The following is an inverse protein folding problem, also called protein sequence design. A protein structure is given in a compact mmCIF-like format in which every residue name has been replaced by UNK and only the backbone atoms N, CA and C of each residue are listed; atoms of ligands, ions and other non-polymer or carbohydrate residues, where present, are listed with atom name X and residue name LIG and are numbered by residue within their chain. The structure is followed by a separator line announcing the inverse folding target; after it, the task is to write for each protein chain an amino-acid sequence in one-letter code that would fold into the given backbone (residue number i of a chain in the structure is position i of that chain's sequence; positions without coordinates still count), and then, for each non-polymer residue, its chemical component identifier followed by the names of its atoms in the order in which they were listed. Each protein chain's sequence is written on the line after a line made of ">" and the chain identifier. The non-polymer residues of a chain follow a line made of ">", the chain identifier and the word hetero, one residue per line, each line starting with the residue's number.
data_IF_000233814873
#
_entry.id   IF_000233814873
#
_cell.length_a   1.000
_cell.length_b   1.000
_cell.length_c   1.000
_cell.angle_alpha   90.00
_cell.angle_beta   90.00
_cell.angle_gamma   90.00
#
_symmetry.space_group_name_H-M   'P 1'
#
loop_
_entity.id
_entity.type
_entity.pdbx_description
1 polymer ?
#
# COMPACT_ATOMS: atom_id res chain seq x y z
N UNK A 1 5.74 2.83 -5.53
CA UNK A 1 5.63 1.87 -4.22
C UNK A 1 4.95 1.21 -3.32
N UNK A 2 4.91 -0.07 -3.18
CA UNK A 2 4.27 -1.00 -2.47
C UNK A 2 4.59 -0.53 -0.55
N UNK A 3 3.66 -0.73 -0.04
CA UNK A 3 3.60 -0.16 1.81
C UNK A 3 2.69 -0.92 2.05
N UNK A 4 3.06 -1.41 3.10
CA UNK A 4 2.13 -2.41 4.18
C UNK A 4 1.95 -0.82 5.73
N UNK A 5 0.67 -1.31 6.23
CA UNK A 5 0.49 -0.54 7.46
C UNK A 5 1.57 -0.55 8.21
N UNK A 6 2.93 -1.54 8.03
CA UNK A 6 4.22 -1.33 8.74
C UNK A 6 4.51 -0.10 8.23
N UNK A 7 4.61 0.52 7.31
CA UNK A 7 5.06 2.17 6.80
C UNK A 7 4.77 3.13 7.90
N UNK A 8 3.35 2.78 8.57
CA UNK A 8 2.76 3.91 9.50
C UNK A 8 3.06 3.41 10.53
N UNK A 9 2.95 2.83 11.01
CA UNK A 9 2.68 2.34 12.56
C UNK A 9 3.69 0.65 12.44
N UNK A 10 4.14 0.55 13.48
CA UNK A 10 4.66 -1.00 14.01
C UNK A 10 3.54 -1.57 14.73
N UNK A 11 3.70 -3.09 14.63
CA UNK A 11 3.25 -4.23 15.72
C UNK A 11 3.64 -5.12 16.72
N UNK A 12 3.27 -5.87 17.18
CA UNK A 12 4.07 -6.41 18.20
C UNK A 12 4.65 -7.56 16.93
N UNK A 13 5.67 -7.55 17.03
CA UNK A 13 6.46 -8.97 16.28
C UNK A 13 7.01 -8.27 15.38
N UNK A 14 6.72 -7.11 14.87
CA UNK A 14 7.07 -6.59 13.45
C UNK A 14 8.56 -5.97 13.59
N UNK A 15 9.45 -6.05 14.68
CA UNK A 15 10.71 -5.40 15.01
C UNK A 15 11.29 -5.41 13.24
N UNK A 16 11.84 -6.48 12.86
CA UNK A 16 12.69 -6.29 11.33
C UNK A 16 11.91 -5.90 10.14
N UNK A 17 10.57 -6.27 10.55
CA UNK A 17 9.57 -5.60 9.51
C UNK A 17 9.25 -4.12 9.13
N UNK A 18 8.58 -3.40 10.61
CA UNK A 18 8.51 -2.12 10.45
C UNK A 18 9.16 -1.09 9.95
N UNK A 19 10.10 -0.99 10.17
CA UNK A 19 11.69 -0.49 10.13
C UNK A 19 11.63 -0.12 8.47
N UNK A 20 12.13 -1.45 7.89
CA UNK A 20 11.87 -1.58 6.49
C UNK A 20 10.96 -0.91 5.85
N UNK A 21 9.63 -1.33 6.18
CA UNK A 21 8.58 -0.16 5.43
C UNK A 21 8.23 0.47 5.98
N UNK A 22 8.77 1.25 6.91
CA UNK A 22 8.83 3.23 6.82
C UNK A 22 9.80 3.47 6.39
N UNK A 23 11.00 2.84 6.33
CA UNK A 23 12.14 3.17 5.29
C UNK A 23 12.09 3.27 4.09
N UNK A 24 11.25 2.21 3.33
CA UNK A 24 10.53 2.52 1.99
C UNK A 24 9.57 3.89 1.74
N UNK A 25 8.98 4.22 2.92
CA UNK A 25 8.11 5.33 2.77
C UNK A 25 8.51 6.76 2.91
N UNK A 26 9.45 6.76 3.43
CA UNK A 26 10.90 8.00 3.63
C UNK A 26 11.70 7.98 2.53
N UNK A 27 12.20 6.68 1.74
CA UNK A 27 12.85 6.70 0.57
C UNK A 27 11.42 7.35 -0.58
N UNK A 28 10.21 6.84 -1.00
CA UNK A 28 9.59 7.48 -1.67
C UNK A 28 8.68 8.97 -1.88
N UNK A 29 9.09 9.36 -0.50
CA UNK A 29 9.01 10.79 -0.31
C UNK A 29 10.28 11.89 -0.71
N UNK A 30 11.30 11.16 -0.12
CA UNK A 30 12.56 11.45 -1.00
C UNK A 30 12.51 11.77 -2.76
N UNK A 31 12.17 10.58 -3.05
CA UNK A 31 12.38 10.49 -4.51
C UNK A 31 10.86 11.41 -5.32
N UNK A 32 9.91 11.49 -4.64
CA UNK A 32 8.80 12.33 -4.87
C UNK A 32 9.41 13.60 -5.04
N UNK A 33 9.86 14.35 -4.34
CA UNK A 33 10.84 15.61 -4.22
C UNK A 33 11.83 15.92 -4.77
N UNK A 34 12.50 14.71 -5.29
CA UNK A 34 13.53 15.10 -6.25
C UNK A 34 13.10 14.96 -7.33
N UNK A 35 12.12 13.99 -7.96
CA UNK A 35 11.94 13.62 -9.19
C UNK A 35 10.46 14.49 -10.03
N UNK A 36 9.43 15.10 -8.66
CA UNK A 36 8.45 15.81 -9.09
C UNK A 36 8.83 16.83 -10.05
N UNK A 37 9.47 17.64 -9.80
CA UNK A 37 10.50 18.98 -10.67
C UNK A 37 10.44 18.33 -12.16
N UNK A 38 11.26 16.94 -12.19
CA UNK A 38 11.47 16.17 -13.64
C UNK A 38 10.32 15.88 -14.34
N UNK A 39 9.56 16.24 -13.92
CA UNK A 39 7.94 15.60 -15.11
C UNK A 39 7.48 13.91 -14.35
N UNK A 40 8.05 13.48 -12.92
CA UNK A 40 7.69 12.21 -12.49
C UNK A 40 7.09 11.98 -11.31
N UNK A 41 6.45 11.14 -11.65
CA UNK A 41 5.31 10.92 -10.23
C UNK A 41 5.67 9.72 -9.66
N UNK A 42 6.20 9.98 -8.39
CA UNK A 42 6.35 9.37 -7.38
C UNK A 42 4.82 8.69 -6.02
N UNK A 43 4.13 7.61 -6.43
CA UNK A 43 3.05 7.25 -5.66
C UNK A 43 3.65 6.48 -4.55
N UNK A 44 3.09 6.25 -3.67
CA UNK A 44 2.95 5.26 -2.60
C UNK A 44 1.62 4.76 -2.15
N UNK A 45 1.34 3.13 -2.73
CA UNK A 45 0.01 2.36 -2.47
C UNK A 45 0.69 1.73 -1.12
N UNK A 46 -0.33 2.03 -0.11
CA UNK A 46 -0.44 1.30 1.34
C UNK A 46 -1.58 0.38 1.28
N UNK A 47 -1.28 -1.12 1.69
CA UNK A 47 -1.38 -2.07 1.59
C UNK A 47 -1.88 -2.35 3.14
N UNK A 48 -3.30 -1.84 3.31
CA UNK A 48 -3.27 -2.41 5.00
C UNK A 48 -5.04 -3.52 4.56
N UNK A 49 -4.14 -4.23 4.83
CA UNK A 49 -5.05 -5.70 4.61
C UNK A 49 -4.34 -6.91 4.30
N UNK A 50 -4.47 -8.04 4.40
CA UNK A 50 -4.04 -9.19 3.68
C UNK A 50 -5.10 -9.78 2.11
N UNK A 51 -4.27 -9.74 1.45
CA UNK A 51 -4.39 -9.61 -0.21
C UNK A 51 -5.21 -10.97 -0.43
N UNK A 52 -5.98 -10.92 -1.04
CA UNK A 52 -6.63 -12.50 -1.49
C UNK A 52 -5.43 -13.06 -2.47
N UNK A 53 -5.08 -14.04 -1.98
CA UNK A 53 -4.50 -14.88 -2.81
C UNK A 53 -4.29 -16.11 -2.35
N UNK A 54 -4.66 -17.65 -3.39
CA UNK A 54 -4.23 -18.78 -3.13
C UNK A 54 -3.52 -19.14 -1.91
N UNK A 55 -2.38 -18.53 -1.48
CA UNK A 55 -1.80 -19.00 -0.38
C UNK A 55 -2.04 -18.24 0.58
N UNK A 56 -3.11 -17.19 0.92
CA UNK A 56 -3.22 -16.35 2.36
C UNK A 56 -4.54 -17.00 2.58
N UNK A 57 -5.66 -17.23 1.40
CA UNK A 57 -6.64 -18.14 1.64
C UNK A 57 -6.35 -19.58 2.12
N UNK A 58 -5.04 -20.31 2.04
CA UNK A 58 -5.04 -21.40 2.47
C UNK A 58 -4.59 -21.15 3.84
N UNK A 59 -3.80 -20.30 4.23
CA UNK A 59 -3.28 -20.13 5.94
C UNK A 59 -4.60 -19.53 6.42
N UNK A 60 -5.90 -18.94 5.91
CA UNK A 60 -6.18 -18.45 6.78
C UNK A 60 -7.75 -18.91 6.06
N UNK A 61 -8.68 -20.54 6.46
CA UNK A 61 -9.32 -20.56 5.34
C UNK A 61 -10.99 -20.32 6.19
N UNK A 62 -11.24 -19.70 7.86
CA UNK A 62 -12.18 -19.14 8.40
C UNK A 62 -12.20 -17.90 7.79
N UNK A 63 -11.81 -16.92 7.27
CA UNK A 63 -11.86 -15.58 7.39
C UNK A 63 -12.67 -15.37 5.45
N UNK A 64 -13.97 -14.39 5.87
CA UNK A 64 -14.65 -14.53 5.02
C UNK A 64 -14.15 -13.44 3.91
N UNK A 65 -14.45 -13.29 2.45
CA UNK A 65 -13.97 -12.61 1.74
C UNK A 65 -14.06 -10.51 1.66
N UNK A 66 -14.25 -10.65 2.74
CA UNK A 66 -14.45 -8.71 3.73
C UNK A 66 -13.05 -8.53 3.87
N UNK A 67 -12.25 -9.70 4.40
CA UNK A 67 -10.85 -9.54 5.21
C UNK A 67 -9.81 -9.27 4.71
N UNK A 68 -10.47 -9.78 3.28
CA UNK A 68 -8.91 -9.63 1.88
C UNK A 68 -9.34 -9.02 1.09
N UNK A 69 -8.31 -8.28 0.75
CA UNK A 69 -8.34 -6.75 -0.31
C UNK A 69 -8.20 -7.81 -1.41
N UNK A 70 -9.42 -7.78 -2.84
CA UNK A 70 -9.08 -8.42 -3.88
C UNK A 70 -7.78 -7.48 -4.67
N UNK A 71 -7.31 -8.38 -4.51
CA UNK A 71 -6.04 -7.72 -5.95
C UNK A 71 -6.90 -7.14 -7.51
N UNK A 72 -7.33 -7.36 -8.05
CA UNK A 72 -8.46 -6.48 -8.86
C UNK A 72 -8.43 -4.77 -8.00
N UNK A 73 -9.10 -5.00 -7.28
CA UNK A 73 -9.18 -3.76 -6.98
C UNK A 73 -8.14 -2.80 -6.84
N UNK A 74 -6.70 -3.46 -5.88
CA UNK A 74 -6.09 -3.16 -5.95
C UNK A 74 -4.84 -2.54 -7.23
N UNK A 75 -5.30 -3.64 -8.11
CA UNK A 75 -4.75 -3.17 -9.93
C UNK A 75 -5.55 -1.79 -10.17
N UNK A 76 -6.67 -1.60 -9.60
CA UNK A 76 -7.65 -0.23 -10.41
C UNK A 76 -7.19 0.63 -9.65
N UNK A 77 -7.04 0.36 -8.53
CA UNK A 77 -5.89 2.29 -7.58
C UNK A 77 -5.00 1.66 -8.16
N UNK A 78 -4.04 1.16 -8.58
CA UNK A 78 -2.69 1.69 -8.92
C UNK A 78 -2.85 2.22 -10.53
N UNK A 79 -3.57 1.34 -11.01
CA UNK A 79 -4.09 1.99 -12.72
C UNK A 79 -4.16 3.40 -12.21
N UNK A 80 -5.25 3.87 -11.59
CA UNK A 80 -5.55 4.96 -11.39
C UNK A 80 -4.24 5.98 -10.91
N UNK A 81 -3.53 5.45 -9.82
CA UNK A 81 -2.45 6.55 -9.48
C UNK A 81 -1.15 6.89 -10.67
N UNK A 82 -1.36 6.01 -11.47
CA UNK A 82 -0.16 5.37 -12.74
C UNK A 82 -0.76 6.66 -13.88
N UNK A 83 -2.07 6.87 -13.96
CA UNK A 83 -2.62 7.56 -14.61
C UNK A 83 -3.12 9.35 -14.28
N UNK A 84 -3.00 9.48 -12.76
CA UNK A 84 -3.24 11.17 -13.01
C UNK A 84 -2.54 12.17 -13.83
N UNK A 85 -3.36 12.87 -13.68
CA UNK A 85 -2.94 14.17 -14.42
C UNK A 85 -2.04 14.79 -13.08
N UNK A 86 -0.62 15.43 -14.51
CA UNK A 86 0.08 16.18 -13.16
C UNK A 86 -0.41 17.25 -12.13
N UNK A 87 -1.50 17.89 -12.46
CA UNK A 87 -2.67 18.92 -12.02
C UNK A 87 -3.16 18.80 -10.71
N UNK A 88 -3.13 17.31 -10.22
CA UNK A 88 -3.31 16.66 -9.02
C UNK A 88 -2.83 15.36 -8.81
N UNK A 89 -1.14 14.99 -8.78
CA UNK A 89 -0.87 13.89 -8.47
C UNK A 89 -0.98 13.39 -6.87
N UNK A 90 -1.54 12.55 -6.74
CA UNK A 90 -1.27 11.99 -5.29
C UNK A 90 0.10 11.26 -4.98
N UNK A 91 0.35 11.76 -3.42
CA UNK A 91 1.34 10.93 -3.17
C UNK A 91 1.24 9.68 -2.45
N UNK A 92 -0.29 9.61 -1.78
CA UNK A 92 -0.25 8.40 -0.83
C UNK A 92 -1.67 7.44 -1.06
N UNK A 93 -1.60 6.32 -1.74
CA UNK A 93 -3.61 5.88 -1.55
C UNK A 93 -3.27 4.34 -0.17
N UNK A 94 -4.26 4.72 0.74
CA UNK A 94 -4.47 3.57 1.69
C UNK A 94 -5.84 2.78 1.55
N UNK A 95 -5.24 1.72 0.78
CA UNK A 95 -6.39 0.40 0.80
C UNK A 95 -6.31 -0.34 2.00
N UNK A 96 -7.60 -0.54 2.39
CA UNK A 96 -8.11 -1.73 2.89
C UNK A 96 -9.03 -2.18 2.63
N UNK A 97 -9.59 -3.76 2.91
CA UNK A 97 -10.74 -4.12 2.64
C UNK A 97 -12.31 -3.80 3.80
N UNK A 98 -13.15 -3.83 3.75
CA UNK A 98 -14.29 -4.06 4.69
C UNK A 98 -14.39 -3.77 5.94
N UNK A 99 -13.50 -5.38 5.88
CA UNK A 99 -13.75 -5.77 7.79
C UNK A 99 -12.68 -5.22 8.29
N UNK A 100 -11.16 -4.55 8.23
CA UNK A 100 -10.59 -3.73 8.72
C UNK A 100 -11.23 -2.90 9.87
N UNK A 101 -10.77 -3.16 10.92
CA UNK A 101 -10.77 -2.36 11.88
C UNK A 101 -9.87 -1.13 12.09
N UNK A 102 -9.63 0.49 11.96
CA UNK A 102 -8.95 1.18 12.07
C UNK A 102 -8.40 1.92 13.32
#
# INVERSE_FOLDING_TARGET
>A
VTGATASLRGAAGTAAFAPAKAGQRALAQSMARHLGPKGVHVGLVILDGVVDLATTRARMPDKPDEFFLDPAAIAEAAHFLAHQPPSAWTFELDLRPFGERW
#
